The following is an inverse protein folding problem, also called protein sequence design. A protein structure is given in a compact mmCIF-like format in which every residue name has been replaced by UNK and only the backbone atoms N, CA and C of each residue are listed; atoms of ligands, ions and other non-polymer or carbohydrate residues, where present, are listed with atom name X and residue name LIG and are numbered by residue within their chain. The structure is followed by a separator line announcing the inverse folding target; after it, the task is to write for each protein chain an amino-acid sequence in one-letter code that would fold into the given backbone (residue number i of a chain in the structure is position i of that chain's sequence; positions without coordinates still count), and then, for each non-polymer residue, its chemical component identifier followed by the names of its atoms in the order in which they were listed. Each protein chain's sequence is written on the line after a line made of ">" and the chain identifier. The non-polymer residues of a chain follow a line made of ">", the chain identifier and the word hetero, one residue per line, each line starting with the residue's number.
data_IF_443798174500
#
_entry.id   IF_443798174500
#
_cell.length_a   1.000
_cell.length_b   1.000
_cell.length_c   1.000
_cell.angle_alpha   90.00
_cell.angle_beta   90.00
_cell.angle_gamma   90.00
#
_symmetry.space_group_name_H-M   'P 1'
#
loop_
_entity.id
_entity.type
_entity.pdbx_description
1 polymer ?
#
# COMPACT_ATOMS: atom_id res chain seq x y z
N UNK A 1 -17.59 6.09 9.08
CA UNK A 1 -16.17 7.32 9.30
C UNK A 1 -14.93 6.91 8.52
N UNK A 2 -14.40 6.89 7.28
CA UNK A 2 -13.10 6.40 7.18
C UNK A 2 -11.72 7.41 7.59
N UNK A 3 -10.96 7.03 7.61
CA UNK A 3 -9.42 7.66 7.48
C UNK A 3 -8.70 7.71 6.34
N UNK A 4 -8.32 8.27 5.92
CA UNK A 4 -6.92 8.27 5.27
C UNK A 4 -5.64 8.08 5.75
N UNK A 5 -5.11 7.02 5.29
CA UNK A 5 -3.54 7.11 5.96
C UNK A 5 -2.69 7.27 4.81
N UNK A 6 -1.52 8.44 5.20
CA UNK A 6 -0.24 8.00 4.53
C UNK A 6 1.05 8.03 4.79
N UNK A 7 1.58 6.63 4.23
CA UNK A 7 2.73 6.55 4.44
C UNK A 7 3.78 7.21 4.01
N UNK A 8 4.78 7.86 4.75
CA UNK A 8 5.74 8.24 3.96
C UNK A 8 7.34 7.88 4.81
N UNK A 9 8.32 7.81 3.95
CA UNK A 9 10.04 7.98 4.92
C UNK A 9 10.21 9.20 4.91
N UNK A 10 10.69 9.53 5.69
CA UNK A 10 11.87 10.70 6.01
C UNK A 10 13.57 10.40 6.03
N UNK A 11 13.83 11.34 5.84
CA UNK A 11 15.41 11.70 6.08
C UNK A 11 15.82 11.95 7.62
N UNK A 12 16.08 11.68 8.63
CA UNK A 12 16.31 11.86 9.87
C UNK A 12 17.53 13.47 10.01
N UNK A 13 18.41 12.90 8.85
CA UNK A 13 18.99 14.45 9.14
C UNK A 13 19.50 15.51 7.63
N UNK A 14 18.10 15.27 6.81
CA UNK A 14 18.04 16.54 5.53
C UNK A 14 19.43 16.12 4.51
N UNK A 15 19.87 14.73 5.03
CA UNK A 15 20.81 14.42 3.69
C UNK A 15 20.55 13.07 3.21
N UNK A 16 20.48 12.92 2.08
CA UNK A 16 20.12 11.40 1.89
C UNK A 16 21.32 10.66 1.60
N UNK A 17 21.58 10.32 2.94
CA UNK A 17 22.58 9.49 3.71
C UNK A 17 22.01 8.00 4.17
N UNK A 18 22.31 6.81 4.11
CA UNK A 18 22.16 5.71 4.66
C UNK A 18 21.82 5.67 6.36
N UNK A 19 22.19 6.76 6.94
CA UNK A 19 22.59 6.56 8.27
C UNK A 19 21.36 7.10 9.54
N UNK A 20 19.74 7.44 8.36
CA UNK A 20 19.06 8.02 9.36
C UNK A 20 17.37 8.45 9.05
N UNK A 21 17.10 7.10 8.42
CA UNK A 21 15.65 7.19 7.79
C UNK A 21 14.46 6.63 8.71
N UNK A 22 13.33 7.43 8.74
CA UNK A 22 12.17 7.50 9.50
C UNK A 22 10.69 7.06 8.78
N UNK A 23 9.89 5.43 9.25
CA UNK A 23 8.54 5.37 8.67
C UNK A 23 7.92 6.73 9.25
N UNK A 24 7.19 7.06 8.85
CA UNK A 24 6.22 8.02 9.52
C UNK A 24 4.95 7.80 8.94
N UNK A 25 3.74 7.39 9.91
CA UNK A 25 2.37 7.46 9.36
C UNK A 25 1.52 8.58 9.56
N UNK A 26 0.67 9.12 8.82
CA UNK A 26 0.13 10.41 8.63
C UNK A 26 -1.42 9.63 8.51
N UNK A 27 -2.46 10.67 9.42
CA UNK A 27 -3.39 10.23 9.34
C UNK A 27 -4.36 11.60 8.61
N UNK A 28 -5.15 11.46 7.99
CA UNK A 28 -5.79 13.26 7.38
C UNK A 28 -7.43 13.00 8.25
N UNK A 29 -6.97 14.14 8.69
CA UNK A 29 -8.54 14.86 9.06
C UNK A 29 -9.43 15.21 8.49
N UNK A 30 -10.59 15.09 8.11
CA UNK A 30 -11.46 16.14 7.62
C UNK A 30 -11.78 17.00 7.87
N UNK A 31 -12.14 17.07 9.05
CA UNK A 31 -12.67 18.15 9.86
C UNK A 31 -11.47 19.62 9.78
N UNK A 32 -10.15 19.24 10.00
CA UNK A 32 -9.09 20.61 10.19
C UNK A 32 -8.91 20.70 8.81
N UNK A 33 -8.71 19.78 7.98
CA UNK A 33 -8.33 19.50 6.51
C UNK A 33 -6.74 19.80 6.73
N UNK A 34 -6.17 18.83 7.99
CA UNK A 34 -4.63 18.86 7.90
C UNK A 34 -4.45 16.79 8.65
N UNK A 35 -3.08 17.10 7.74
CA UNK A 35 -2.74 15.74 7.85
C UNK A 35 -2.18 15.89 9.71
N UNK A 36 -2.14 14.69 10.68
CA UNK A 36 -1.24 14.84 12.02
C UNK A 36 -0.72 13.49 12.09
N UNK A 37 0.55 13.73 12.72
CA UNK A 37 1.26 12.10 12.37
C UNK A 37 0.87 11.45 13.68
N UNK A 38 0.51 9.94 13.63
CA UNK A 38 0.14 9.23 14.34
C UNK A 38 1.01 7.91 14.91
N UNK A 39 2.12 7.82 13.80
CA UNK A 39 3.18 7.05 14.17
C UNK A 39 4.37 7.26 13.41
N UNK A 40 5.29 7.07 14.15
CA UNK A 40 7.00 7.19 13.99
C UNK A 40 8.12 6.67 14.44
N UNK A 41 8.62 5.88 13.65
CA UNK A 41 9.93 5.04 13.94
C UNK A 41 11.03 5.00 13.11
N UNK A 42 12.21 4.81 13.50
CA UNK A 42 13.94 4.68 12.75
C UNK A 42 13.74 3.35 12.27
N UNK A 43 14.23 3.22 11.00
CA UNK A 43 13.62 1.70 9.99
C UNK A 43 15.74 1.90 9.28
N UNK A 44 15.43 0.66 8.55
CA UNK A 44 16.80 0.71 8.03
C UNK A 44 16.97 0.78 6.71
N UNK A 45 18.01 1.03 5.91
CA UNK A 45 18.15 1.82 4.83
C UNK A 45 17.28 1.48 3.11
N UNK A 46 16.84 -0.12 3.25
CA UNK A 46 15.97 -0.50 2.57
C UNK A 46 14.69 -0.29 2.62
N UNK A 47 13.46 0.20 1.76
CA UNK A 47 12.82 1.23 2.30
C UNK A 47 11.66 1.34 1.75
N UNK A 48 10.97 -0.11 1.92
CA UNK A 48 9.33 0.00 1.01
C UNK A 48 8.58 -0.84 3.08
N UNK A 49 8.10 0.22 3.50
CA UNK A 49 7.44 -0.46 4.63
C UNK A 49 6.20 -0.81 4.61
N UNK A 50 5.56 -1.86 4.60
CA UNK A 50 3.90 -1.86 4.66
C UNK A 50 3.18 -1.56 6.34
N UNK A 51 2.54 -1.21 6.24
CA UNK A 51 1.72 -1.08 7.50
C UNK A 51 0.42 -0.82 7.54
N UNK A 52 0.03 -1.24 8.45
CA UNK A 52 -1.99 -0.77 8.75
C UNK A 52 -2.47 -0.52 9.62
N UNK A 53 -3.39 -0.07 10.24
CA UNK A 53 -3.72 0.47 12.23
C UNK A 53 -5.05 -0.50 11.97
N UNK A 54 -5.14 -0.56 13.53
CA UNK A 54 -6.15 -1.01 14.31
C UNK A 54 -6.31 0.48 14.88
N UNK A 55 -7.18 1.20 14.54
CA UNK A 55 -7.99 1.98 15.37
C UNK A 55 -8.07 1.85 16.75
N UNK A 56 -9.70 0.57 16.67
CA UNK A 56 -10.30 0.31 17.82
C UNK A 56 -9.38 -0.01 19.02
N UNK A 57 -8.23 -0.91 18.51
CA UNK A 57 -7.09 -1.14 19.66
C UNK A 57 -6.04 0.21 20.05
N UNK A 58 -5.88 0.70 18.58
CA UNK A 58 -5.51 1.53 18.79
C UNK A 58 -3.68 0.78 18.44
N UNK A 59 -3.68 0.09 17.61
CA UNK A 59 -2.19 -0.56 17.84
C UNK A 59 -1.95 -0.34 15.64
N UNK A 60 -0.82 0.07 16.15
CA UNK A 60 0.25 0.12 14.51
C UNK A 60 0.36 -1.31 14.30
N UNK A 61 0.47 -1.64 13.09
CA UNK A 61 0.69 -3.21 12.18
C UNK A 61 2.07 -2.38 11.17
N UNK A 62 3.35 -2.63 11.55
CA UNK A 62 4.28 -2.16 10.59
C UNK A 62 5.24 -3.40 10.21
N UNK A 63 5.53 -3.13 8.97
CA UNK A 63 6.63 -4.70 8.64
C UNK A 63 8.33 -3.33 7.89
N UNK A 64 9.45 -4.02 8.85
CA UNK A 64 10.36 -3.08 7.97
C UNK A 64 11.66 -3.78 8.83
N UNK A 65 13.15 -3.53 8.25
CA UNK A 65 13.97 -4.00 8.70
C UNK A 65 14.73 -2.94 9.44
N UNK A 66 14.68 -3.32 11.01
CA UNK A 66 15.56 -2.08 11.63
C UNK A 66 16.76 -1.16 11.34
N UNK A 67 17.22 -0.68 11.61
CA UNK A 67 18.95 0.20 11.05
C UNK A 67 19.64 -1.20 11.44
N UNK A 68 19.53 -2.31 12.35
CA UNK A 68 20.63 -3.45 12.50
C UNK A 68 20.55 -4.66 11.91
N UNK A 69 19.40 -4.79 11.47
CA UNK A 69 18.23 -5.62 11.01
C UNK A 69 18.86 -5.59 9.14
N UNK A 70 18.47 -6.78 8.58
CA UNK A 70 19.08 -7.44 7.09
C UNK A 70 17.61 -7.53 6.24
N UNK A 71 16.66 -7.97 7.20
CA UNK A 71 15.11 -8.63 6.84
C UNK A 71 14.64 -7.83 7.38
N UNK A 72 13.16 -7.69 6.76
CA UNK A 72 11.93 -7.06 7.29
C UNK A 72 11.31 -8.14 8.66
N UNK A 73 10.69 -7.56 9.49
CA UNK A 73 10.44 -8.25 10.86
C UNK A 73 8.85 -7.79 10.70
N UNK A 74 7.78 -7.94 11.33
CA UNK A 74 6.39 -7.67 11.21
C UNK A 74 6.35 -7.21 12.63
N UNK A 75 6.24 -5.81 13.11
CA UNK A 75 6.21 -4.93 14.36
C UNK A 75 4.59 -4.93 15.01
N UNK A 76 3.98 -4.99 15.78
CA UNK A 76 3.48 -4.09 16.20
C UNK A 76 3.28 -2.82 17.63
N UNK A 77 2.83 -1.94 16.98
CA UNK A 77 3.28 -0.82 18.41
C UNK A 77 1.63 -0.36 19.20
N UNK A 78 1.49 -0.06 20.28
CA UNK A 78 0.61 0.28 21.24
C UNK A 78 0.77 1.57 21.10
N UNK A 79 -0.13 2.04 20.42
CA UNK A 79 -0.21 3.95 20.60
C UNK A 79 -0.51 4.55 21.55
N UNK A 80 -0.96 4.21 22.43
CA UNK A 80 -1.48 4.50 24.04
C UNK A 80 -0.38 4.74 25.01
N UNK A 81 0.72 3.67 24.91
CA UNK A 81 1.93 2.66 25.44
C UNK A 81 3.11 3.10 25.35
N UNK A 82 3.40 3.34 23.82
CA UNK A 82 4.26 3.12 22.92
C UNK A 82 5.21 2.11 22.78
N UNK A 83 4.23 0.64 23.65
CA UNK A 83 5.29 -0.48 23.64
C UNK A 83 5.48 -0.59 21.98
N UNK A 84 6.79 -1.23 21.71
CA UNK A 84 6.69 -1.87 20.59
C UNK A 84 6.98 -3.37 20.31
N UNK A 85 6.29 -4.25 20.18
CA UNK A 85 6.43 -5.82 20.03
C UNK A 85 6.97 -6.46 18.57
N UNK A 86 7.79 -6.87 18.73
CA UNK A 86 8.17 -7.87 17.26
C UNK A 86 7.80 -8.96 17.56
N UNK A 87 6.95 -9.36 16.76
CA UNK A 87 6.01 -10.11 16.09
C UNK A 87 6.77 -11.59 15.18
N UNK A 88 7.36 -11.19 14.62
CA UNK A 88 8.81 -12.09 13.56
C UNK A 88 10.13 -11.84 13.66
N UNK A 89 10.86 -13.19 13.79
CA UNK A 89 12.31 -13.32 13.75
C UNK A 89 12.72 -13.52 12.28
N UNK A 90 11.76 -13.66 11.14
CA UNK A 90 12.28 -14.20 9.83
C UNK A 90 12.29 -13.40 9.08
N UNK A 91 12.97 -13.92 7.71
CA UNK A 91 13.41 -13.46 6.85
C UNK A 91 13.31 -13.58 5.35
N UNK A 92 11.72 -12.31 5.92
CA UNK A 92 10.68 -11.80 5.07
C UNK A 92 10.72 -10.56 3.97
N UNK A 93 10.01 -10.15 3.55
CA UNK A 93 9.94 -9.26 2.60
C UNK A 93 8.48 -9.04 2.58
N UNK A 94 8.18 -7.76 2.96
CA UNK A 94 6.67 -7.21 2.60
C UNK A 94 6.06 -6.42 2.04
N UNK A 95 5.10 -6.67 1.03
CA UNK A 95 4.60 -5.56 -0.23
C UNK A 95 3.42 -4.83 0.48
N UNK A 96 2.52 -5.71 1.31
CA UNK A 96 1.33 -5.01 1.40
C UNK A 96 1.29 -5.30 3.15
N UNK A 97 0.13 -4.65 4.09
CA UNK A 97 -0.21 -5.18 5.42
C UNK A 97 -1.84 -4.34 5.11
N UNK A 98 -2.66 -5.29 5.65
CA UNK A 98 -4.24 -4.99 5.80
C UNK A 98 -4.52 -5.69 7.33
N UNK A 99 -5.43 -4.61 7.63
CA UNK A 99 -5.87 -5.09 9.22
C UNK A 99 -7.55 -5.61 8.54
N UNK A 100 -8.23 -6.32 8.68
CA UNK A 100 -9.43 -6.89 8.24
C UNK A 100 -10.47 -7.29 9.13
N UNK A 101 -11.25 -6.80 10.04
CA UNK A 101 -12.38 -7.83 10.82
C UNK A 101 -11.36 -8.12 12.13
N UNK A 102 -10.28 -7.95 12.60
CA UNK A 102 -9.84 -8.24 13.60
C UNK A 102 -8.68 -9.53 13.18
N UNK A 103 -8.35 -9.74 11.89
CA UNK A 103 -7.85 -10.18 11.44
C UNK A 103 -6.22 -9.43 10.33
N UNK A 104 -4.96 -9.90 10.98
CA UNK A 104 -4.18 -9.56 9.99
C UNK A 104 -3.40 -10.16 8.59
N UNK A 105 -3.66 -9.51 7.64
CA UNK A 105 -3.27 -9.70 6.29
C UNK A 105 -1.67 -9.37 5.68
N UNK A 106 -1.22 -10.08 5.34
CA UNK A 106 -0.14 -9.80 4.09
C UNK A 106 -0.20 -10.07 3.21
N UNK A 107 0.71 -9.02 2.13
CA UNK A 107 1.62 -10.15 0.83
C UNK A 107 2.88 -10.09 0.58
N UNK A 108 3.49 -11.06 1.48
CA UNK A 108 4.70 -11.64 1.67
C UNK A 108 5.40 -12.47 1.05
N UNK A 109 6.86 -11.83 0.46
CA UNK A 109 7.58 -12.85 0.15
C UNK A 109 8.38 -14.08 1.20
N UNK A 110 8.67 -15.06 1.12
CA UNK A 110 9.24 -16.09 2.37
C UNK A 110 11.37 -15.69 2.41
N UNK A 111 11.78 -16.62 3.07
CA UNK A 111 12.84 -16.43 3.31
C UNK A 111 13.27 -17.37 1.55
N UNK A 112 14.11 -17.06 0.70
CA UNK A 112 14.70 -17.67 -0.89
C UNK A 112 13.39 -18.00 -1.68
N UNK A 113 12.26 -16.77 -1.50
CA UNK A 113 11.25 -16.56 -2.82
C UNK A 113 11.39 -15.77 -2.87
N UNK A 114 11.28 -15.58 -4.53
CA UNK A 114 11.38 -14.22 -5.36
C UNK A 114 9.81 -13.90 -5.36
N UNK A 115 8.85 -14.44 -4.86
CA UNK A 115 7.63 -14.19 -5.50
C UNK A 115 6.67 -13.36 -3.64
N UNK A 116 6.14 -12.80 -4.14
CA UNK A 116 5.05 -12.35 -2.99
C UNK A 116 3.70 -12.99 -2.93
N UNK A 117 3.35 -13.13 -1.52
CA UNK A 117 1.82 -14.37 -1.56
C UNK A 117 0.85 -13.59 -0.60
N UNK A 118 -0.05 -13.76 -0.74
CA UNK A 118 -0.96 -13.55 0.50
C UNK A 118 -0.92 -14.35 1.51
N UNK A 119 -0.64 -13.78 2.50
CA UNK A 119 -0.93 -14.71 3.50
C UNK A 119 -1.74 -13.96 4.98
N UNK A 120 -2.39 -14.73 5.73
CA UNK A 120 -2.86 -14.36 7.05
C UNK A 120 -1.72 -14.74 8.44
N UNK A 121 -1.53 -13.57 9.13
CA UNK A 121 -1.20 -13.86 10.22
C UNK A 121 -2.00 -13.63 11.66
N UNK A 122 -1.80 -15.41 12.25
CA UNK A 122 -2.31 -15.53 13.86
C UNK A 122 -1.45 -14.74 14.58
N UNK A 123 -2.11 -13.56 15.39
CA UNK A 123 -1.83 -12.84 16.05
C UNK A 123 -1.29 -13.51 17.52
N UNK A 124 -2.18 -14.53 18.36
CA UNK A 124 -1.77 -15.28 19.36
C UNK A 124 -0.63 -16.35 19.02
N UNK A 125 -0.62 -17.12 18.02
CA UNK A 125 0.73 -18.28 17.65
C UNK A 125 1.72 -17.16 16.85
N UNK A 126 1.40 -16.00 16.52
CA UNK A 126 2.69 -15.77 15.36
C UNK A 126 3.25 -16.38 14.38
N UNK A 127 2.70 -16.87 13.45
CA UNK A 127 2.28 -17.80 12.36
C UNK A 127 1.73 -17.44 11.09
N UNK A 128 2.26 -17.46 10.21
CA UNK A 128 1.62 -17.35 8.43
C UNK A 128 0.82 -18.36 8.47
N UNK A 129 -0.28 -18.24 7.68
CA UNK A 129 -0.85 -19.22 6.88
C UNK A 129 -0.79 -18.18 5.31
N UNK A 130 0.00 -19.12 4.51
CA UNK A 130 0.02 -18.76 3.31
C UNK A 130 -1.04 -19.31 2.32
N UNK A 131 -1.14 -18.61 1.02
CA UNK A 131 -2.29 -19.19 0.22
C UNK A 131 -1.93 -20.19 -0.47
N UNK A 132 -0.74 -20.80 -1.12
CA UNK A 132 0.14 -21.62 -1.22
C UNK A 132 1.81 -21.76 -0.98
N UNK A 133 2.11 -22.21 -0.20
CA UNK A 133 3.36 -22.53 0.19
C UNK A 133 4.56 -22.85 -1.18
N UNK A 134 3.96 -23.89 -1.35
CA UNK A 134 4.39 -24.69 -2.81
C UNK A 134 4.73 -23.49 -4.14
N UNK A 135 3.77 -23.11 -4.06
CA UNK A 135 3.82 -22.08 -5.79
C UNK A 135 5.10 -21.07 -5.45
N UNK A 136 6.03 -21.03 -6.09
CA UNK A 136 7.34 -20.18 -6.33
C UNK A 136 6.94 -19.31 -8.04
N UNK A 137 6.20 -18.86 -8.35
CA UNK A 137 5.80 -18.73 -10.05
C UNK A 137 4.98 -17.50 -9.68
N UNK A 138 3.99 -17.87 -9.11
CA UNK A 138 2.98 -16.57 -9.01
C UNK A 138 3.37 -15.68 -8.39
N UNK A 139 3.55 -14.38 -8.74
CA UNK A 139 3.69 -12.92 -8.21
C UNK A 139 2.91 -12.33 -7.98
N UNK A 140 2.31 -11.62 -6.69
CA UNK A 140 1.14 -10.95 -6.35
C UNK A 140 1.84 -9.59 -5.97
N UNK A 141 1.15 -8.58 -7.21
CA UNK A 141 1.68 -7.32 -7.21
C UNK A 141 0.71 -6.09 -6.65
N UNK A 142 -0.39 -6.49 -6.16
CA UNK A 142 -1.25 -5.90 -5.45
C UNK A 142 -2.22 -6.35 -4.82
N UNK A 143 -2.54 -6.07 -3.47
CA UNK A 143 -3.59 -6.95 -2.39
C UNK A 143 -4.26 -5.83 -1.59
N UNK A 144 -5.38 -5.53 -1.66
CA UNK A 144 -6.56 -4.86 -1.25
C UNK A 144 -7.65 -5.84 -0.77
N UNK A 145 -8.34 -5.16 0.50
CA UNK A 145 -9.66 -5.68 0.57
C UNK A 145 -10.52 -4.92 -0.21
N UNK A 146 -11.64 -5.56 -0.82
CA UNK A 146 -13.02 -5.42 -1.41
C UNK A 146 -14.03 -5.18 -1.09
N UNK A 147 -14.87 -4.19 -0.28
CA UNK A 147 -15.82 -4.08 0.54
C UNK A 147 -17.19 -4.67 -0.57
N UNK A 148 -16.88 -4.37 -1.39
CA UNK A 148 -17.45 -4.94 -2.22
C UNK A 148 -18.54 -6.31 -2.49
N UNK A 149 -17.06 -6.91 -2.44
CA UNK A 149 -17.29 -8.42 -2.85
C UNK A 149 -17.11 -9.03 -1.14
N UNK A 150 -16.61 -8.70 -0.04
CA UNK A 150 -15.95 -8.97 1.07
C UNK A 150 -15.26 -9.99 0.95
N UNK A 151 -14.15 -9.94 -0.28
CA UNK A 151 -12.97 -10.22 -0.66
C UNK A 151 -11.48 -9.70 -0.66
N UNK A 152 -10.67 -10.20 -1.07
CA UNK A 152 -9.72 -9.03 -1.33
C UNK A 152 -9.53 -9.26 -2.70
N UNK A 153 -9.29 -8.19 -3.49
CA UNK A 153 -8.63 -7.64 -4.92
C UNK A 153 -6.99 -7.91 -5.31
N UNK A 154 -6.98 -8.70 -5.89
CA UNK A 154 -5.21 -9.40 -6.08
C UNK A 154 -5.18 -8.70 -7.52
N UNK A 155 -3.48 -8.99 -8.00
CA UNK A 155 -3.09 -8.34 -9.38
C UNK A 155 -1.85 -9.18 -9.35
N UNK A 156 -1.83 -10.34 -10.03
CA UNK A 156 -1.24 -11.79 -10.39
C UNK A 156 -0.32 -11.69 -11.77
N UNK A 157 0.97 -12.00 -12.24
CA UNK A 157 1.49 -12.63 -13.24
C UNK A 157 2.47 -13.94 -12.89
N UNK A 158 3.02 -14.60 -13.42
CA UNK A 158 3.86 -15.51 -13.43
C UNK A 158 4.90 -14.88 -13.64
N UNK A 159 6.28 -15.22 -13.10
CA UNK A 159 7.03 -15.34 -12.74
C UNK A 159 7.86 -15.76 -13.99
N UNK A 160 7.38 -17.18 -14.18
CA UNK A 160 8.60 -17.97 -15.56
C UNK A 160 7.91 -16.92 -16.87
N UNK A 161 6.48 -16.69 -17.21
CA UNK A 161 5.90 -15.92 -18.08
C UNK A 161 6.69 -14.33 -18.39
N UNK A 162 6.82 -13.83 -17.31
CA UNK A 162 7.78 -12.68 -17.09
C UNK A 162 9.19 -12.72 -17.65
N UNK A 163 10.03 -13.42 -17.14
CA UNK A 163 10.95 -13.92 -17.48
C UNK A 163 11.17 -14.19 -18.96
N UNK A 164 10.09 -14.85 -19.83
CA UNK A 164 10.11 -14.81 -21.19
C UNK A 164 10.04 -14.18 -21.80
N UNK A 165 8.81 -13.51 -21.50
CA UNK A 165 8.64 -11.67 -21.94
C UNK A 165 9.75 -10.66 -21.90
N UNK A 166 10.34 -11.28 -20.96
CA UNK A 166 11.84 -9.75 -20.59
C UNK A 166 13.10 -9.77 -21.97
N UNK A 167 12.87 -11.61 -22.36
CA UNK A 167 13.92 -12.14 -23.29
C UNK A 167 13.89 -11.63 -24.78
N UNK A 168 12.15 -11.93 -24.57
CA UNK A 168 11.41 -12.14 -26.09
C UNK A 168 10.62 -10.90 -26.72
N UNK A 169 10.88 -10.00 -26.01
CA UNK A 169 9.70 -8.83 -26.64
C UNK A 169 10.68 -7.37 -26.26
N UNK A 170 10.69 -6.62 -26.97
CA UNK A 170 10.38 -5.07 -27.53
C UNK A 170 9.80 -4.18 -26.42
N UNK A 171 8.53 -5.18 -25.67
CA UNK A 171 7.34 -4.17 -25.57
C UNK A 171 7.41 -4.54 -23.94
N UNK A 172 8.30 -5.07 -22.92
CA UNK A 172 8.41 -5.29 -21.67
C UNK A 172 7.41 -5.37 -20.79
N UNK A 173 6.22 -5.55 -21.29
CA UNK A 173 4.63 -5.88 -20.46
C UNK A 173 4.27 -7.16 -20.10
N UNK A 174 4.16 -7.19 -18.69
CA UNK A 174 3.76 -8.83 -18.05
C UNK A 174 2.56 -9.15 -18.30
N UNK A 175 2.29 -9.84 -18.63
CA UNK A 175 0.82 -10.23 -18.50
C UNK A 175 0.31 -10.15 -17.26
N UNK A 176 -1.08 -9.79 -17.08
CA UNK A 176 -1.48 -9.95 -15.77
C UNK A 176 -3.11 -10.38 -15.29
N UNK A 177 -3.30 -10.57 -14.29
CA UNK A 177 -4.49 -11.16 -13.73
C UNK A 177 -4.99 -10.63 -12.66
N UNK A 178 -6.28 -9.73 -13.11
CA UNK A 178 -6.89 -9.09 -11.13
C UNK A 178 -7.65 -10.45 -11.66
N UNK A 179 -7.79 -10.45 -9.84
CA UNK A 179 -8.97 -11.63 -9.67
C UNK A 179 -9.41 -11.02 -8.33
N UNK A 180 -10.68 -11.98 -7.83
CA UNK A 180 -10.93 -11.71 -6.22
C UNK A 180 -10.52 -12.91 -5.70
N UNK A 181 -9.98 -13.05 -4.75
CA UNK A 181 -9.81 -13.98 -3.90
C UNK A 181 -10.35 -14.15 -1.86
N UNK A 182 -11.15 -15.14 -1.59
CA UNK A 182 -11.31 -15.40 -0.13
C UNK A 182 -10.48 -14.99 0.45
N UNK A 183 -11.22 -15.08 1.72
CA UNK A 183 -10.45 -14.48 3.40
C UNK A 183 -9.82 -16.12 3.67
N UNK A 184 -9.95 -16.75 3.09
CA UNK A 184 -9.56 -18.60 3.30
C UNK A 184 -8.21 -19.01 2.40
N UNK A 185 -8.46 -18.04 1.19
CA UNK A 185 -7.24 -18.04 0.03
C UNK A 185 -7.90 -19.37 -1.05
N UNK A 186 -8.96 -19.96 -0.69
CA UNK A 186 -9.11 -21.36 -1.88
C UNK A 186 -9.60 -21.43 -2.85
N UNK A 187 -10.82 -20.14 -2.73
CA UNK A 187 -11.65 -19.77 -4.50
C UNK A 187 -10.89 -18.39 -4.69
N UNK A 188 -10.17 -18.38 -5.84
CA UNK A 188 -10.10 -17.33 -6.78
C UNK A 188 -11.04 -17.60 -7.55
N UNK A 189 -11.80 -15.72 -8.21
CA UNK A 189 -12.45 -16.12 -9.35
C UNK A 189 -11.82 -14.67 -10.18
N UNK A 190 -11.15 -14.99 -11.32
CA UNK A 190 -10.46 -14.02 -12.29
C UNK A 190 -11.75 -13.07 -12.82
N UNK A 191 -11.20 -11.88 -12.54
CA UNK A 191 -12.06 -10.49 -13.31
C UNK A 191 -11.54 -10.16 -14.51
N UNK A 192 -10.21 -10.22 -14.76
CA UNK A 192 -9.78 -9.75 -16.19
C UNK A 192 -8.52 -9.74 -16.02
N UNK A 193 -7.98 -10.07 -17.43
CA UNK A 193 -6.42 -10.24 -18.35
C UNK A 193 -5.97 -9.54 -18.81
N UNK A 194 -4.92 -9.02 -19.02
CA UNK A 194 -3.93 -8.43 -20.20
C UNK A 194 -2.95 -8.48 -20.17
N UNK A 195 -2.35 -8.86 -21.32
CA UNK A 195 -0.85 -8.16 -22.20
C UNK A 195 -0.68 -7.08 -22.92
N UNK A 196 -1.65 -6.40 -22.93
CA UNK A 196 -1.62 -4.99 -23.66
C UNK A 196 -0.82 -3.81 -22.92
N UNK A 197 -0.95 -3.75 -21.78
CA UNK A 197 -0.38 -2.85 -21.03
C UNK A 197 0.13 -2.95 -19.68
N UNK A 198 1.06 -2.88 -18.66
CA UNK A 198 1.30 -3.21 -17.41
C UNK A 198 0.25 -2.16 -16.17
N UNK A 199 -0.30 -3.11 -15.68
CA UNK A 199 -0.96 -2.73 -14.66
C UNK A 199 -0.05 -2.39 -13.30
N UNK A 200 -0.26 -1.49 -12.85
CA UNK A 200 0.37 -1.24 -11.39
C UNK A 200 0.34 -1.65 -9.88
N UNK A 201 -1.11 -1.25 -9.97
CA UNK A 201 -1.62 -1.34 -8.70
C UNK A 201 -3.15 -1.02 -9.56
N UNK A 202 -4.04 -1.82 -8.48
CA UNK A 202 -5.64 -2.06 -8.49
C UNK A 202 -6.04 -1.49 -7.38
N UNK A 203 -7.78 -1.09 -7.20
CA UNK A 203 -8.33 -1.26 -6.49
C UNK A 203 -9.88 -0.96 -6.66
N UNK A 204 -10.66 -1.43 -5.57
CA UNK A 204 -12.56 -1.29 -6.27
C UNK A 204 -12.78 -0.09 -6.13
N UNK A 205 -13.92 0.85 -7.13
CA UNK A 205 -14.29 1.71 -7.04
C UNK A 205 -15.74 1.21 -6.62
N UNK A 206 -16.61 0.96 -7.18
CA UNK A 206 -17.71 0.39 -6.70
C UNK A 206 -17.94 -0.77 -7.44
N UNK A 207 -19.34 -1.63 -7.27
CA UNK A 207 -19.81 -3.30 -7.50
C UNK A 207 -19.35 -3.58 -8.88
N UNK A 208 -19.11 -3.05 -9.98
CA UNK A 208 -18.79 -2.99 -11.51
C UNK A 208 -17.59 -2.06 -11.96
N UNK A 209 -16.76 -1.70 -11.14
CA UNK A 209 -15.52 -0.96 -11.76
C UNK A 209 -14.60 -0.79 -10.84
N UNK A 210 -13.57 -1.56 -11.53
CA UNK A 210 -12.11 -1.24 -10.96
C UNK A 210 -11.18 -0.23 -11.31
N UNK A 211 -10.67 0.36 -10.44
CA UNK A 211 -9.76 1.56 -10.61
C UNK A 211 -8.18 0.87 -10.59
N UNK A 212 -7.30 1.39 -12.00
CA UNK A 212 -5.67 0.67 -12.34
C UNK A 212 -4.80 2.27 -13.12
N UNK A 213 -4.04 1.94 -11.93
CA UNK A 213 -2.23 2.42 -12.22
C UNK A 213 -2.01 1.77 -13.37
N UNK A 214 -1.88 2.18 -14.85
CA UNK A 214 -1.00 1.63 -15.92
C UNK A 214 0.02 2.13 -16.02
N UNK A 215 1.25 1.27 -17.00
CA UNK A 215 1.81 1.58 -17.60
C UNK A 215 2.19 1.52 -19.16
N UNK A 216 2.50 2.16 -20.44
CA UNK A 216 2.40 1.67 -21.37
C UNK A 216 3.29 0.57 -21.76
N UNK A 217 4.78 0.54 -21.06
CA UNK A 217 5.52 -1.11 -20.80
C UNK A 217 6.19 -0.91 -19.61
N UNK A 218 6.66 -1.89 -18.75
CA UNK A 218 7.50 -1.92 -17.64
C UNK A 218 8.56 -0.77 -17.15
N UNK A 219 8.82 0.11 -16.36
CA UNK A 219 9.54 0.75 -15.79
C UNK A 219 9.73 2.23 -17.04
N UNK A 220 8.58 2.11 -17.37
CA UNK A 220 8.68 3.60 -17.96
C UNK A 220 8.30 4.89 -17.22
N UNK A 221 7.82 4.14 -16.43
CA UNK A 221 7.97 5.78 -15.40
C UNK A 221 6.85 6.77 -15.32
N UNK A 222 5.75 6.66 -16.47
CA UNK A 222 4.54 7.37 -17.12
C UNK A 222 3.53 6.54 -16.29
N UNK A 223 2.63 6.50 -15.55
CA UNK A 223 1.59 6.62 -14.65
C UNK A 223 0.65 7.15 -15.40
N UNK A 224 -0.30 6.11 -15.82
CA UNK A 224 -2.30 7.13 -15.89
C UNK A 224 -2.89 5.75 -15.57
N UNK A 225 -4.10 6.59 -14.88
CA UNK A 225 -4.88 6.18 -14.27
C UNK A 225 -6.01 5.60 -15.38
N UNK A 226 -6.62 4.77 -15.75
CA UNK A 226 -7.44 3.57 -15.84
C UNK A 226 -8.85 2.95 -14.88
N UNK A 227 -9.89 2.72 -15.73
CA UNK A 227 -11.30 2.30 -15.16
C UNK A 227 -11.91 1.07 -15.98
N UNK A 228 -11.76 0.16 -15.45
CA UNK A 228 -12.05 -1.20 -16.18
C UNK A 228 -13.89 -1.39 -15.54
N UNK A 229 -15.18 -1.50 -16.40
CA UNK A 229 -15.99 -1.86 -16.24
C UNK A 229 -15.70 -3.16 -16.35
N UNK A 230 -16.33 -4.24 -14.87
CA UNK A 230 -16.15 -5.53 -14.68
C UNK A 230 -17.27 -6.22 -16.09
N UNK A 231 -18.09 -5.74 -15.88
CA UNK A 231 -18.85 -6.85 -16.82
C UNK A 231 -19.20 -6.23 -18.42
N UNK A 232 -18.85 -5.41 -18.90
CA UNK A 232 -18.37 -5.43 -20.47
C UNK A 232 -16.68 -5.04 -20.82
N UNK A 233 -16.16 -5.44 -19.86
CA UNK A 233 -14.60 -5.84 -20.11
C UNK A 233 -14.17 -4.50 -20.44
N UNK A 234 -14.65 -3.03 -20.93
CA UNK A 234 -14.48 -2.06 -21.54
C UNK A 234 -13.38 -1.65 -20.37
N UNK A 235 -12.25 -0.91 -21.05
CA UNK A 235 -11.49 -0.46 -20.11
C UNK A 235 -10.85 0.78 -20.84
N UNK A 236 -10.65 2.04 -19.98
CA UNK A 236 -11.40 3.63 -20.32
C UNK A 236 -10.07 4.08 -19.81
N UNK A 237 -9.58 5.05 -20.03
CA UNK A 237 -8.61 6.51 -19.17
C UNK A 237 -9.41 7.15 -18.29
N UNK A 238 -9.32 7.53 -17.55
CA UNK A 238 -9.29 8.19 -16.29
C UNK A 238 -8.33 9.34 -16.38
N UNK A 239 -8.80 11.00 -16.66
CA UNK A 239 -8.09 12.08 -16.56
C UNK A 239 -8.86 12.70 -15.30
N UNK A 240 -7.47 13.34 -15.03
CA UNK A 240 -7.56 14.49 -14.13
C UNK A 240 -7.13 15.40 -14.52
N UNK A 241 -8.02 16.61 -14.57
CA UNK A 241 -7.96 18.21 -14.79
C UNK A 241 -6.49 18.82 -14.18
N UNK A 242 -5.27 18.72 -14.58
CA UNK A 242 -3.87 19.14 -13.83
C UNK A 242 -3.17 18.44 -13.51
N UNK A 243 -3.77 17.28 -13.79
CA UNK A 243 -2.45 15.80 -12.96
C UNK A 243 -1.87 15.71 -14.44
N UNK A 244 -0.84 15.06 -14.59
CA UNK A 244 -0.01 14.73 -15.75
C UNK A 244 0.46 13.30 -15.06
N UNK A 245 0.47 12.75 -14.05
CA UNK A 245 0.87 10.73 -13.41
C UNK A 245 -0.28 10.61 -12.16
N UNK A 246 -0.75 9.49 -12.19
CA UNK A 246 -1.31 8.87 -10.64
C UNK A 246 0.04 7.72 -10.50
N UNK A 247 0.23 7.81 -9.26
CA UNK A 247 1.36 7.21 -8.85
C UNK A 247 0.66 5.83 -7.59
N UNK A 248 0.01 6.19 -6.88
CA UNK A 248 -1.03 5.25 -6.12
C UNK A 248 -1.81 6.05 -5.93
N UNK A 249 -3.22 5.09 -5.36
CA UNK A 249 -4.34 6.27 -5.28
C UNK A 249 -5.31 4.97 -4.42
N UNK A 250 -6.23 5.44 -3.38
CA UNK A 250 -7.64 4.95 -3.12
C UNK A 250 -8.89 5.13 -3.31
N UNK A 251 -9.67 4.74 -3.83
CA UNK A 251 -11.41 5.22 -3.64
C UNK A 251 -11.44 5.48 -2.19
N UNK A 252 -12.47 6.62 -1.24
CA UNK A 252 -13.44 6.34 -0.99
C UNK A 252 -14.25 5.36 -0.62
N UNK A 253 -14.25 4.79 0.61
CA UNK A 253 -15.53 3.58 0.75
C UNK A 253 -17.20 3.65 0.30
N UNK A 254 -17.55 4.96 -0.11
CA UNK A 254 -18.77 5.32 -0.74
C UNK A 254 -18.34 5.78 -2.85
N UNK A 255 -16.89 5.60 -2.85
CA UNK A 255 -16.91 5.72 -3.97
C UNK A 255 -17.35 7.11 -5.29
N UNK A 256 -17.14 7.96 -4.14
CA UNK A 256 -17.17 9.75 -4.95
C UNK A 256 -16.11 10.19 -4.27
N UNK A 257 -15.52 9.63 -3.91
CA UNK A 257 -13.90 10.73 -3.89
C UNK A 257 -12.58 9.61 -4.15
N UNK A 258 -11.83 10.19 -4.60
CA UNK A 258 -10.22 9.52 -5.00
C UNK A 258 -9.32 10.07 -3.70
N UNK A 259 -8.77 9.42 -3.52
CA UNK A 259 -7.18 10.06 -2.57
C UNK A 259 -6.44 9.60 -3.84
N UNK A 260 -5.05 10.12 -4.00
CA UNK A 260 -3.69 9.44 -4.50
C UNK A 260 -2.93 10.79 -4.41
N UNK A 261 -1.36 9.71 -4.90
CA UNK A 261 -0.47 10.30 -5.47
C UNK A 261 -0.12 10.75 -6.57
N UNK A 262 0.20 11.96 -6.80
CA UNK A 262 0.30 12.11 -8.42
C UNK A 262 1.34 13.24 -8.70
N UNK A 263 1.48 13.67 -9.48
CA UNK A 263 2.29 15.10 -10.08
C UNK A 263 1.31 15.78 -10.23
N UNK A 264 1.32 17.22 -10.28
CA UNK A 264 0.51 18.55 -11.30
C UNK A 264 1.08 18.48 -12.33
N UNK A 265 0.85 18.79 -13.61
CA UNK A 265 1.35 19.51 -14.91
C UNK A 265 2.50 20.02 -14.96
N UNK A 266 3.27 20.05 -15.35
CA UNK A 266 4.58 20.71 -15.52
C UNK A 266 5.50 20.74 -14.02
N UNK A 267 4.83 19.91 -12.80
CA UNK A 267 5.81 20.09 -11.73
C UNK A 267 6.26 18.33 -11.58
N UNK A 268 7.74 18.33 -10.67
CA UNK A 268 8.29 17.29 -10.37
C UNK A 268 8.02 16.72 -9.20
N UNK A 269 7.11 17.13 -8.20
CA UNK A 269 6.96 16.76 -6.70
C UNK A 269 5.79 16.37 -6.68
N UNK A 270 5.97 14.92 -6.48
CA UNK A 270 4.73 14.19 -5.86
C UNK A 270 4.06 14.74 -4.74
N UNK A 271 2.45 14.86 -4.75
CA UNK A 271 1.77 15.09 -3.54
C UNK A 271 0.61 14.25 -3.25
N UNK A 272 0.19 14.64 -2.48
CA UNK A 272 -1.35 13.97 -1.97
C UNK A 272 -2.45 14.95 -2.53
N UNK A 273 -3.34 14.24 -3.46
CA UNK A 273 -4.68 15.27 -3.58
C UNK A 273 -6.05 14.23 -3.73
N UNK A 274 -6.74 14.62 -3.08
CA UNK A 274 -8.64 14.65 -3.26
C UNK A 274 -9.08 14.97 -4.49
N UNK A 275 -10.19 13.84 -5.09
CA UNK A 275 -10.28 14.39 -6.16
C UNK A 275 -12.15 14.07 -5.80
N UNK A 276 -13.03 14.63 -5.81
CA UNK A 276 -14.22 14.15 -5.99
C UNK A 276 -14.92 14.25 -7.51
N UNK A 277 -15.23 12.63 -7.56
CA UNK A 277 -15.67 12.07 -8.70
C UNK A 277 -16.94 12.96 -9.90
N UNK A 278 -17.82 13.36 -8.52
CA UNK A 278 -19.16 14.11 -9.30
C UNK A 278 -18.75 15.10 -10.19
N UNK A 279 -18.19 16.18 -8.98
CA UNK A 279 -18.10 17.77 -8.84
C UNK A 279 -16.81 18.01 -10.15
N UNK A 280 -15.82 17.34 -9.97
CA UNK A 280 -14.61 17.22 -10.39
C UNK A 280 -13.63 18.13 -9.66
N UNK A 281 -13.86 18.19 -8.39
CA UNK A 281 -13.11 18.90 -8.03
C UNK A 281 -11.61 18.28 -7.48
N UNK A 282 -10.69 19.33 -7.90
CA UNK A 282 -9.12 18.53 -7.23
C UNK A 282 -8.63 19.21 -5.92
N UNK A 283 -8.44 18.82 -5.36
CA UNK A 283 -7.81 19.47 -4.11
C UNK A 283 -6.32 18.91 -3.51
N UNK A 284 -5.25 19.56 -3.77
CA UNK A 284 -4.10 19.33 -2.78
C UNK A 284 -4.44 19.14 -1.45
N UNK A 285 -3.97 17.89 -0.77
CA UNK A 285 -3.97 17.63 0.53
C UNK A 285 -2.69 18.43 0.87
N UNK A 286 -2.27 19.38 2.17
CA UNK A 286 -1.14 19.14 2.53
C UNK A 286 -0.57 18.83 4.04
N UNK A 287 0.60 18.44 3.76
CA UNK A 287 1.65 18.54 4.81
C UNK A 287 1.80 19.47 5.89
N UNK A 288 2.07 19.46 7.53
CA UNK A 288 2.94 20.06 8.14
C UNK A 288 4.47 20.04 7.64
N UNK A 289 5.07 19.44 7.32
CA UNK A 289 6.20 19.32 6.49
C UNK A 289 6.20 18.37 5.60
N UNK A 290 6.79 18.93 4.04
CA UNK A 290 6.88 18.09 3.14
C UNK A 290 7.51 17.31 2.85
N UNK A 291 6.88 16.17 3.04
CA UNK A 291 7.70 14.59 2.98
C UNK A 291 8.71 14.35 1.84
N UNK A 292 9.57 13.96 2.43
CA UNK A 292 10.77 12.98 1.20
C UNK A 292 9.79 12.02 0.48
N UNK A 293 9.97 11.20 0.73
CA UNK A 293 9.40 10.06 0.26
C UNK A 293 7.76 9.58 0.31
N UNK A 294 6.65 10.04 -0.29
CA UNK A 294 5.04 9.40 -0.17
C UNK A 294 5.57 7.13 -0.96
N UNK A 295 5.28 6.58 0.30
CA UNK A 295 5.76 5.31 0.04
C UNK A 295 4.11 4.41 -0.37
N UNK A 296 3.08 5.34 0.29
CA UNK A 296 1.42 3.65 0.60
C UNK A 296 0.65 5.20 0.71
N UNK A 297 -0.41 4.88 0.00
CA UNK A 297 -1.72 5.26 0.66
C UNK A 297 -2.92 4.21 1.16
N UNK A 298 -3.70 4.51 2.08
CA UNK A 298 -4.85 3.65 2.32
C UNK A 298 -6.22 4.13 2.89
N UNK A 299 -7.20 3.32 2.75
CA UNK A 299 -8.44 4.06 3.75
C UNK A 299 -8.73 2.92 4.29
N UNK A 300 -8.72 3.64 5.95
CA UNK A 300 -9.10 2.73 6.91
C UNK A 300 -10.81 2.94 6.92
N UNK A 301 -11.35 1.66 7.56
CA UNK A 301 -12.62 1.80 8.11
C UNK A 301 -13.29 2.03 9.14
N UNK A 302 -12.28 2.22 10.04
CA UNK A 302 -12.76 3.08 11.46
C UNK A 302 -11.88 4.41 11.73
N UNK A 303 -13.13 5.17 11.91
CA UNK A 303 -12.74 6.32 12.61
C UNK A 303 -11.16 6.91 13.15
N UNK A 304 -10.43 7.97 12.66
CA UNK A 304 -9.26 8.01 13.80
C UNK A 304 -10.07 8.93 14.93
N UNK A 305 -10.19 8.18 16.00
CA UNK A 305 -10.86 9.06 17.15
C UNK A 305 -10.11 9.71 17.72
N UNK A 306 -10.96 10.62 18.28
CA UNK A 306 -10.23 12.43 19.39
C UNK A 306 -9.28 12.04 19.67
N UNK A 307 -9.37 10.86 20.67
CA UNK A 307 -8.46 10.74 21.83
C UNK A 307 -7.01 10.24 20.87
N UNK A 308 -6.72 10.60 19.96
CA UNK A 308 -5.13 10.66 19.50
C UNK A 308 -4.16 12.24 19.36
N UNK A 309 -5.30 12.53 20.02
CA UNK A 309 -4.70 13.86 19.96
C UNK A 309 -3.19 14.17 21.19
N UNK A 310 -2.73 13.44 22.06
CA UNK A 310 -2.02 12.80 23.18
C UNK A 310 -0.72 12.49 22.84
N UNK A 311 -0.77 11.53 21.63
CA UNK A 311 0.13 10.12 21.64
C UNK A 311 0.72 10.23 19.79
N UNK A 312 1.71 10.81 19.97
CA UNK A 312 2.53 10.72 18.88
C UNK A 312 3.57 9.75 19.45
N UNK A 313 3.96 8.53 19.06
CA UNK A 313 4.52 7.28 19.87
C UNK A 313 6.11 7.60 18.86
N UNK A 314 6.58 8.68 19.25
CA UNK A 314 8.00 9.18 18.67
C UNK A 314 8.69 8.04 19.79
N UNK A 315 9.51 7.22 19.05
CA UNK A 315 10.02 6.54 19.70
C UNK A 315 11.69 6.48 19.49
N UNK A 316 11.79 7.69 20.49
CA UNK A 316 13.32 8.17 20.73
C UNK A 316 13.87 6.96 20.71
N UNK A 317 15.23 6.63 20.16
CA UNK A 317 15.86 5.73 20.32
C UNK A 317 16.82 6.14 21.67
N UNK A 318 16.38 5.24 22.64
CA UNK A 318 16.81 5.00 24.34
C UNK A 318 17.52 4.14 23.94
N UNK A 319 18.51 3.27 22.89
CA UNK A 319 19.43 2.47 22.84
C UNK A 319 20.83 2.72 22.45
N UNK A 320 21.57 3.60 21.70
CA UNK A 320 22.69 4.23 20.88
C UNK A 320 23.79 5.21 21.71
N UNK A 321 23.85 4.96 23.37
CA UNK A 321 24.53 5.44 23.80
C UNK A 321 25.80 4.32 24.44
N UNK A 322 26.39 3.54 23.58
CA UNK A 322 27.54 3.06 23.48
C UNK A 322 28.72 3.13 23.13
#
# INVERSE_FOLDING_TARGET
>A
VETLLVTVVDNINGENTDDGVELVIYAYDEQSQAFRVIFKTPIGPYVYPANTVDFEHQIVYYASARPDETYDNLYSCDLKTGNVQRLTDGKNAFNDLLFVDGTLYANVAREFCTTCQPARFDLDSQTFTYRNEADDDTWHHSFSYDDYADEFLILTCSDAEMRTHRVAAETHIRPKTISLIDATFENVTPLFFTEDFEICLTRRLNENTILMTTEPQMVSGKRTLKRLDITSQEVENVAIPGIQQVHMFYPSLDGNTLYFVGQAEGKTIWNVYRYALDTQELTQLTFPKQPDRIIDIQITHQPCGPDFSHGCCVLEDEGLKK
#
